data_IF_741004275795
#
_entry.id   IF_741004275795
#
_cell.length_a   1.000
_cell.length_b   1.000
_cell.length_c   1.000
_cell.angle_alpha   90.00
_cell.angle_beta   90.00
_cell.angle_gamma   90.00
#
_symmetry.space_group_name_H-M   'P 1'
#
loop_
_entity.id
_entity.type
_entity.pdbx_description
1 polymer ?
#
# COMPACT_ATOMS: atom_id res chain seq x y z
N UNK A 1 23.54 34.03 8.67
CA UNK A 1 22.55 33.51 8.45
C UNK A 1 21.63 34.70 8.24
N UNK A 2 21.47 35.59 9.57
CA UNK A 2 20.82 37.02 9.45
C UNK A 2 21.25 37.62 7.89
N UNK A 3 23.18 37.53 8.31
CA UNK A 3 23.12 38.48 6.56
C UNK A 3 22.53 38.25 5.10
N UNK A 4 22.30 36.60 5.49
CA UNK A 4 22.02 35.54 4.12
C UNK A 4 20.28 35.81 3.81
N UNK A 5 19.53 36.17 5.01
CA UNK A 5 18.39 36.17 4.91
C UNK A 5 18.07 37.71 4.49
N UNK A 6 18.62 38.75 5.17
CA UNK A 6 18.51 40.40 4.60
C UNK A 6 18.56 40.48 3.09
N UNK A 7 19.74 39.47 2.68
CA UNK A 7 20.21 39.57 1.23
C UNK A 7 19.30 39.62 0.61
N UNK A 8 18.50 38.24 0.63
CA UNK A 8 17.30 37.65 0.05
C UNK A 8 16.02 38.31 0.34
N UNK A 9 16.26 39.22 1.64
CA UNK A 9 15.42 39.98 1.90
C UNK A 9 15.36 41.33 0.64
N UNK A 10 16.16 41.89 0.76
CA UNK A 10 16.52 42.66 -0.12
C UNK A 10 16.25 42.84 -1.74
N UNK A 11 15.92 41.36 -2.13
CA UNK A 11 16.18 40.85 -3.59
C UNK A 11 16.96 40.24 -4.28
N UNK A 12 17.79 40.18 -3.67
CA UNK A 12 18.88 38.65 -3.87
C UNK A 12 18.51 37.49 -3.90
N UNK A 13 19.27 36.60 -4.64
CA UNK A 13 18.95 35.05 -4.92
C UNK A 13 20.00 34.48 -4.31
N UNK A 14 19.37 32.92 -4.29
CA UNK A 14 20.21 31.90 -3.48
C UNK A 14 20.18 30.85 -4.70
N UNK A 15 21.50 30.39 -4.22
CA UNK A 15 21.64 28.96 -5.55
C UNK A 15 22.11 28.22 -4.60
N UNK A 16 21.36 27.10 -4.49
CA UNK A 16 21.97 25.90 -3.47
C UNK A 16 22.24 24.35 -4.77
N UNK A 17 23.88 24.65 -4.60
CA UNK A 17 24.08 23.70 -5.97
C UNK A 17 24.02 22.28 -5.36
N UNK A 18 24.03 21.80 -4.24
CA UNK A 18 23.61 20.70 -3.29
C UNK A 18 22.10 19.91 -3.61
N UNK A 19 22.08 18.88 -3.89
CA UNK A 19 21.07 18.64 -4.79
C UNK A 19 20.50 17.71 -2.93
N UNK A 20 19.58 17.98 -2.61
CA UNK A 20 19.09 17.21 -0.82
C UNK A 20 19.05 15.79 -1.01
N UNK A 21 18.50 14.77 -2.23
CA UNK A 21 18.46 13.22 -2.27
C UNK A 21 20.18 13.24 -2.23
N UNK A 22 21.24 14.01 -2.96
CA UNK A 22 22.60 13.59 -3.03
C UNK A 22 22.91 13.85 -1.71
N UNK A 23 22.62 14.26 -0.91
CA UNK A 23 23.13 15.00 0.21
C UNK A 23 22.97 14.11 1.12
N UNK A 24 21.71 13.97 1.06
CA UNK A 24 21.22 12.39 2.03
C UNK A 24 21.72 11.18 1.79
N UNK A 25 22.26 10.79 0.36
CA UNK A 25 22.76 9.48 0.09
C UNK A 25 23.94 9.28 0.37
N UNK A 26 24.82 10.50 1.03
CA UNK A 26 26.14 10.34 1.30
C UNK A 26 26.17 10.84 2.92
N UNK A 27 24.85 11.15 3.19
CA UNK A 27 24.85 11.32 4.72
C UNK A 27 23.62 10.29 5.84
N UNK A 28 23.63 8.93 5.72
CA UNK A 28 22.78 7.54 5.79
C UNK A 28 22.12 7.67 7.15
N UNK A 29 23.22 8.23 8.41
CA UNK A 29 22.47 8.53 9.19
C UNK A 29 21.77 9.86 10.14
N UNK A 30 21.92 10.78 8.98
CA UNK A 30 20.92 12.19 8.86
C UNK A 30 19.68 11.95 8.16
N UNK A 31 19.42 12.97 8.54
CA UNK A 31 17.67 13.64 8.09
C UNK A 31 18.12 15.04 7.52
N UNK A 32 16.67 15.21 6.89
CA UNK A 32 16.63 16.44 5.95
C UNK A 32 16.75 18.01 6.65
N UNK A 33 16.23 18.07 8.17
CA UNK A 33 16.85 18.79 8.99
C UNK A 33 18.12 19.16 9.37
N UNK A 34 18.85 18.03 9.15
CA UNK A 34 20.41 18.27 9.38
C UNK A 34 20.91 19.00 8.10
N UNK A 35 20.56 19.30 6.84
CA UNK A 35 20.67 19.70 5.84
C UNK A 35 20.78 21.30 6.10
N UNK A 36 21.62 21.78 6.30
CA UNK A 36 22.10 23.55 6.27
C UNK A 36 21.03 24.05 5.14
N UNK A 37 21.27 24.16 4.00
CA UNK A 37 20.71 24.46 3.44
C UNK A 37 18.58 24.29 3.46
N UNK A 38 18.03 23.51 4.06
CA UNK A 38 16.97 23.01 4.28
C UNK A 38 16.70 23.75 5.41
N UNK A 39 17.35 24.02 6.53
CA UNK A 39 17.12 25.12 7.85
C UNK A 39 17.11 26.50 7.12
N UNK A 40 17.68 26.92 6.36
CA UNK A 40 17.78 27.98 6.02
C UNK A 40 16.48 28.44 4.97
N UNK A 41 16.19 27.69 4.22
CA UNK A 41 14.80 27.56 3.06
C UNK A 41 13.50 27.84 4.05
N UNK A 42 13.40 26.77 5.07
CA UNK A 42 12.50 27.09 6.16
C UNK A 42 12.40 28.25 6.72
N UNK A 43 13.23 29.22 6.94
CA UNK A 43 13.28 30.17 7.47
C UNK A 43 12.64 31.15 6.76
N UNK A 44 12.66 30.94 5.46
CA UNK A 44 12.26 32.01 4.55
C UNK A 44 10.45 31.47 3.97
N UNK A 45 10.09 30.11 4.38
CA UNK A 45 8.82 29.86 3.96
C UNK A 45 8.96 28.81 3.04
N UNK A 46 10.00 27.90 2.55
CA UNK A 46 10.31 26.95 1.45
C UNK A 46 10.86 26.01 2.56
N UNK A 47 9.67 24.44 2.18
CA UNK A 47 10.35 23.41 2.84
C UNK A 47 11.28 22.44 1.70
N UNK A 48 12.44 21.54 2.11
CA UNK A 48 12.42 20.56 1.49
C UNK A 48 12.05 19.47 1.67
N UNK A 49 10.85 18.68 1.14
CA UNK A 49 10.99 17.48 1.23
C UNK A 49 11.69 16.26 0.06
N UNK A 50 11.43 14.86 1.13
CA UNK A 50 11.85 13.53 0.62
C UNK A 50 11.22 13.20 -0.82
N UNK A 51 10.15 14.11 -1.52
CA UNK A 51 9.82 13.69 -2.25
C UNK A 51 10.30 14.27 -3.66
N UNK A 52 10.53 13.97 -5.31
CA UNK A 52 10.47 14.35 -6.42
C UNK A 52 9.61 15.17 -6.75
N UNK A 53 9.73 16.42 -6.90
CA UNK A 53 8.83 17.08 -7.36
C UNK A 53 8.67 16.65 -9.04
N UNK A 54 7.59 15.79 -9.89
CA UNK A 54 7.84 15.44 -11.00
C UNK A 54 8.57 16.09 -11.88
N UNK A 55 9.39 15.08 -12.91
CA UNK A 55 10.02 15.66 -13.82
C UNK A 55 9.27 16.40 -15.09
N UNK A 56 8.06 16.70 -14.44
CA UNK A 56 7.22 17.53 -16.19
C UNK A 56 7.87 19.28 -16.06
N UNK A 57 8.43 19.76 -16.81
CA UNK A 57 9.08 20.60 -17.56
C UNK A 57 8.46 22.05 -16.87
N UNK A 58 6.95 21.83 -16.35
CA UNK A 58 6.25 23.12 -15.82
C UNK A 58 6.14 22.50 -14.33
N UNK A 59 6.55 23.50 -13.45
CA UNK A 59 6.00 24.38 -12.33
C UNK A 59 4.32 23.95 -12.96
N UNK A 60 3.77 23.51 -12.27
CA UNK A 60 1.96 23.55 -12.92
C UNK A 60 1.60 24.96 -12.81
N UNK A 61 1.44 26.07 -14.26
CA UNK A 61 0.96 26.77 -14.52
C UNK A 61 -0.11 27.51 -14.72
N UNK A 62 -0.94 26.37 -13.44
CA UNK A 62 -2.64 27.52 -13.33
C UNK A 62 -2.40 28.51 -12.71
N UNK A 63 -2.71 29.82 -13.66
CA UNK A 63 -2.57 31.32 -12.90
C UNK A 63 -3.31 31.35 -11.78
N UNK A 64 -3.91 31.03 -11.54
CA UNK A 64 -5.28 31.33 -10.23
C UNK A 64 -4.16 30.67 -8.99
N UNK A 65 -3.58 29.64 -9.23
CA UNK A 65 -3.03 28.71 -8.06
C UNK A 65 -1.36 29.18 -7.70
N UNK A 66 -1.10 30.16 -8.36
CA UNK A 66 0.24 30.67 -8.37
C UNK A 66 0.29 31.44 -7.30
N UNK A 67 -0.72 32.18 -6.82
CA UNK A 67 -0.70 32.74 -5.56
C UNK A 67 -0.51 32.49 -4.11
N UNK A 68 -1.02 30.61 -4.70
CA UNK A 68 -0.95 29.68 -2.93
C UNK A 68 -0.05 28.64 -3.52
N UNK A 69 0.68 29.32 -3.90
CA UNK A 69 1.87 28.67 -3.23
C UNK A 69 2.49 28.50 -1.95
N UNK A 70 2.47 29.51 -1.41
CA UNK A 70 2.21 29.42 -0.13
C UNK A 70 1.19 29.11 0.65
N UNK A 71 1.12 28.02 1.67
CA UNK A 71 -0.15 27.53 2.35
C UNK A 71 -0.30 28.66 2.69
N UNK A 72 0.11 29.87 3.89
CA UNK A 72 -0.72 30.88 4.22
C UNK A 72 -1.30 31.45 3.23
N UNK A 73 -1.60 31.64 2.50
CA UNK A 73 -1.78 32.01 1.65
C UNK A 73 -3.76 31.18 1.00
N UNK A 74 -3.50 30.21 1.18
CA UNK A 74 -3.77 29.37 1.32
C UNK A 74 -5.58 29.20 2.43
N UNK A 75 -4.66 29.15 3.32
CA UNK A 75 -5.15 29.70 5.06
C UNK A 75 -5.96 30.71 4.99
N UNK A 76 -5.40 31.47 4.77
CA UNK A 76 -6.01 33.16 4.52
C UNK A 76 -7.20 33.11 3.81
N UNK A 77 -7.60 32.46 2.35
CA UNK A 77 -8.49 32.37 1.62
C UNK A 77 -9.40 31.39 2.16
N UNK A 78 -9.12 30.61 2.44
CA UNK A 78 -10.30 29.05 3.52
C UNK A 78 -10.86 30.07 4.47
N UNK A 79 -10.57 30.79 5.11
CA UNK A 79 -11.11 31.77 6.16
C UNK A 79 -12.27 32.33 5.17
N UNK A 80 -12.07 33.09 3.82
CA UNK A 80 -13.32 33.43 3.29
C UNK A 80 -14.26 32.48 3.12
N UNK A 81 -13.64 31.55 1.76
CA UNK A 81 -14.42 30.00 2.06
C UNK A 81 -14.02 29.15 1.93
N UNK A 82 -14.44 28.77 3.57
CA UNK A 82 -14.08 27.01 4.27
C UNK A 82 -14.83 26.66 3.90
N UNK A 83 -15.43 26.18 2.56
CA UNK A 83 -16.05 25.09 2.13
C UNK A 83 -15.30 24.59 0.40
N UNK A 84 -13.76 25.35 0.06
CA UNK A 84 -13.23 25.49 -0.59
C UNK A 84 -12.25 23.66 -0.70
N UNK A 85 -12.63 22.90 -1.63
CA UNK A 85 -12.06 21.72 -1.76
C UNK A 85 -10.67 21.84 -2.50
N UNK A 86 -10.16 22.28 -3.20
CA UNK A 86 -8.94 22.54 -3.60
C UNK A 86 -8.13 23.36 -2.94
N UNK A 87 -8.59 24.25 -1.95
CA UNK A 87 -7.62 24.71 -0.99
C UNK A 87 -7.56 23.91 0.52
N UNK A 88 -8.25 23.08 0.57
CA UNK A 88 -8.54 21.36 1.43
C UNK A 88 -7.62 20.77 1.01
N UNK A 89 -7.68 20.71 -0.19
CA UNK A 89 -6.52 19.45 -1.04
C UNK A 89 -5.18 20.17 -0.54
N UNK A 90 -4.76 21.40 -1.17
CA UNK A 90 -3.29 21.64 -0.95
C UNK A 90 -2.81 21.91 0.80
N UNK A 91 -3.82 21.98 1.48
CA UNK A 91 -3.31 22.15 2.79
C UNK A 91 -2.97 21.17 3.20
N UNK A 92 -4.19 19.88 3.31
CA UNK A 92 -3.80 18.48 3.08
C UNK A 92 -2.42 18.24 2.50
N UNK A 93 -2.49 17.75 1.31
CA UNK A 93 -0.86 17.27 1.17
C UNK A 93 -0.14 17.96 1.68
N UNK A 94 0.43 19.29 1.73
CA UNK A 94 1.31 19.49 3.01
C UNK A 94 1.53 19.22 4.07
N UNK A 95 0.38 19.48 4.89
CA UNK A 95 0.37 18.75 6.47
C UNK A 95 0.73 17.20 6.15
N UNK A 96 0.10 16.60 5.15
CA UNK A 96 0.68 15.06 5.08
C UNK A 96 2.12 14.80 4.80
N UNK A 97 2.97 15.95 4.86
CA UNK A 97 4.39 15.79 3.99
C UNK A 97 5.73 16.48 5.42
N UNK A 98 4.77 17.38 5.92
CA UNK A 98 5.45 18.15 7.00
C UNK A 98 5.12 17.76 8.48
N UNK A 99 4.07 16.84 8.90
CA UNK A 99 3.05 16.73 9.74
C UNK A 99 3.17 17.70 10.74
N UNK A 100 3.16 17.45 11.84
CA UNK A 100 2.91 18.58 12.85
C UNK A 100 3.89 20.23 13.07
N UNK A 101 4.73 20.44 12.19
CA UNK A 101 6.18 20.77 12.10
C UNK A 101 5.35 22.37 11.17
N UNK A 102 3.85 22.49 10.95
CA UNK A 102 3.87 23.53 9.99
C UNK A 102 3.73 24.72 11.16
N UNK A 103 4.47 26.05 10.50
CA UNK A 103 4.73 27.21 11.51
C UNK A 103 3.54 28.30 11.18
N UNK A 104 3.07 27.54 9.81
CA UNK A 104 1.48 28.80 9.83
C UNK A 104 0.53 28.02 10.16
N UNK A 105 0.59 27.17 10.97
CA UNK A 105 -1.03 26.54 10.78
C UNK A 105 -0.85 25.55 12.35
N UNK A 106 -1.78 26.25 13.15
CA UNK A 106 -1.81 25.67 14.35
C UNK A 106 -2.75 24.51 14.47
N UNK A 107 -2.27 23.28 15.03
CA UNK A 107 -2.87 22.18 15.03
C UNK A 107 -4.73 22.10 15.70
N UNK A 108 -4.45 23.24 16.56
CA UNK A 108 -6.15 23.10 17.10
C UNK A 108 -6.99 23.79 15.91
N UNK A 109 -6.35 24.45 14.45
CA UNK A 109 -6.74 25.12 13.41
C UNK A 109 -7.40 24.10 12.58
N UNK A 110 -6.17 23.37 12.49
CA UNK A 110 -6.20 21.88 11.71
C UNK A 110 -7.32 20.82 12.58
N UNK A 111 -7.54 20.80 13.54
CA UNK A 111 -8.01 19.86 14.12
C UNK A 111 -9.94 20.14 14.19
N UNK A 112 -10.25 21.50 14.03
CA UNK A 112 -10.94 22.42 13.95
C UNK A 112 -11.68 22.41 12.45
N UNK A 113 -10.62 21.96 11.70
CA UNK A 113 -10.94 21.97 10.13
C UNK A 113 -11.53 20.74 10.11
N UNK A 114 -11.53 19.32 10.96
CA UNK A 114 -11.59 17.82 10.93
C UNK A 114 -12.97 17.77 11.48
N UNK A 115 -13.08 18.81 12.57
CA UNK A 115 -14.73 19.12 13.42
C UNK A 115 -15.48 19.66 12.66
N UNK A 116 -15.50 20.30 12.04
CA UNK A 116 -16.31 20.99 11.24
C UNK A 116 -16.90 20.74 10.03
N UNK A 117 -16.28 19.54 8.96
CA UNK A 117 -16.05 19.01 8.05
C UNK A 117 -17.40 18.21 8.16
N UNK A 118 -18.22 17.88 9.33
CA UNK A 118 -19.47 17.11 9.40
C UNK A 118 -19.29 15.68 8.55
N UNK A 119 -20.47 14.44 8.46
CA UNK A 119 -20.10 13.42 7.83
C UNK A 119 -20.37 13.10 6.54
N UNK A 120 -20.54 13.93 5.91
CA UNK A 120 -21.04 14.15 4.22
C UNK A 120 -19.29 13.88 3.44
N UNK A 121 -18.03 14.44 4.09
CA UNK A 121 -16.47 14.20 3.50
C UNK A 121 -16.06 13.08 4.09
N UNK A 122 -16.93 12.13 5.02
CA UNK A 122 -16.00 10.81 5.23
C UNK A 122 -16.75 9.35 4.26
N UNK A 123 -15.80 9.45 3.61
CA UNK A 123 -15.66 8.50 2.90
C UNK A 123 -15.67 6.78 2.94
N UNK A 124 -17.00 6.54 2.76
CA UNK A 124 -17.51 5.12 3.46
C UNK A 124 -17.78 4.05 2.29
N UNK A 125 -17.75 2.42 2.12
CA UNK A 125 -18.31 2.06 1.54
C UNK A 125 -19.75 1.99 0.72
N UNK A 126 -20.39 2.60 2.03
CA UNK A 126 -22.00 2.96 2.61
C UNK A 126 -22.44 4.17 1.84
N UNK A 127 -21.11 4.95 1.93
CA UNK A 127 -21.40 6.41 1.83
C UNK A 127 -20.64 6.89 0.58
N UNK A 128 -19.93 6.38 -0.03
CA UNK A 128 -19.14 6.97 -1.70
C UNK A 128 -18.59 7.98 -2.08
N UNK A 129 -18.19 8.79 -1.80
CA UNK A 129 -18.04 10.52 -2.51
C UNK A 129 -17.41 10.24 -4.34
N UNK A 130 -18.64 10.88 -4.83
CA UNK A 130 -18.36 10.70 -6.08
C UNK A 130 -18.71 12.23 -6.86
N UNK A 131 -18.95 13.19 -5.86
CA UNK A 131 -18.83 14.59 -6.56
C UNK A 131 -17.37 15.35 -6.29
N UNK A 132 -16.78 15.92 -7.54
CA UNK A 132 -15.45 16.62 -7.70
C UNK A 132 -14.73 16.78 -5.91
N UNK A 133 -15.86 18.16 -5.91
CA UNK A 133 -15.59 19.34 -4.78
C UNK A 133 -15.62 18.59 -3.75
N UNK A 134 -16.37 17.27 -3.10
CA UNK A 134 -16.21 16.86 -1.73
C UNK A 134 -15.38 15.70 -1.91
N UNK A 135 -14.74 15.23 -3.32
CA UNK A 135 -13.53 14.77 -2.91
C UNK A 135 -12.30 15.11 -2.65
N UNK A 136 -12.21 16.33 -3.63
CA UNK A 136 -11.50 17.37 -3.23
C UNK A 136 -11.42 17.56 -1.67
N UNK A 137 -12.63 18.27 -0.88
CA UNK A 137 -12.43 18.05 0.62
C UNK A 137 -12.20 16.93 1.21
N UNK A 138 -12.70 15.57 1.09
CA UNK A 138 -12.08 14.80 1.76
C UNK A 138 -10.80 14.15 1.63
N UNK A 139 -10.08 14.85 0.36
CA UNK A 139 -8.94 13.93 0.02
C UNK A 139 -7.77 14.96 1.18
N UNK A 140 -8.43 16.42 1.23
CA UNK A 140 -7.56 17.76 1.86
C UNK A 140 -7.57 17.47 3.73
N UNK A 141 -8.74 16.50 3.54
CA UNK A 141 -8.89 16.27 5.33
C UNK A 141 -8.03 14.92 5.74
N UNK A 142 -8.11 14.08 4.64
CA UNK A 142 -7.49 13.12 5.06
C UNK A 142 -5.82 13.06 4.54
N UNK A 143 -5.72 14.38 4.05
CA UNK A 143 -4.13 14.88 4.09
C UNK A 143 -3.78 15.35 5.91
N UNK A 144 -4.76 16.01 5.85
CA UNK A 144 -4.54 16.78 7.39
C UNK A 144 -4.26 15.62 8.88
N UNK A 145 -5.47 14.89 8.41
CA UNK A 145 -5.40 13.52 9.19
C UNK A 145 -4.01 12.95 9.22
N UNK A 146 -3.82 12.23 8.16
CA UNK A 146 -2.16 11.46 8.08
C UNK A 146 -1.09 12.22 8.16
N UNK A 147 -0.93 13.93 8.80
CA UNK A 147 -0.12 13.93 9.23
C UNK A 147 0.02 14.88 10.66
N UNK A 148 -1.14 14.94 11.02
CA UNK A 148 -1.22 15.09 12.34
C UNK A 148 -1.18 13.87 13.70
N UNK A 149 -0.69 14.54 14.73
CA UNK A 149 -0.09 13.47 15.61
C UNK A 149 -1.46 13.77 16.34
N UNK A 150 -1.80 12.45 17.27
CA UNK A 150 -3.05 12.11 18.55
C UNK A 150 -4.02 12.54 18.22
N UNK A 151 -4.52 12.57 16.40
CA UNK A 151 -5.88 12.25 16.18
C UNK A 151 -6.57 11.57 15.63
N UNK A 152 -7.60 11.24 16.22
CA UNK A 152 -8.46 10.03 15.23
C UNK A 152 -9.23 9.94 14.32
N UNK A 153 -9.03 9.92 13.43
CA UNK A 153 -10.60 9.96 12.46
C UNK A 153 -11.86 9.63 12.83
N UNK A 154 -12.37 10.68 11.92
CA UNK A 154 -14.48 9.84 12.43
C UNK A 154 -13.91 8.48 11.64
N UNK A 155 -14.71 7.52 12.44
CA UNK A 155 -14.70 6.04 11.87
C UNK A 155 -15.58 5.57 12.80
N UNK A 156 -16.42 4.53 12.68
CA UNK A 156 -17.66 3.89 13.40
C UNK A 156 -16.87 2.45 14.50
N UNK A 157 -15.74 1.83 13.97
CA UNK A 157 -15.53 0.61 13.83
C UNK A 157 -14.39 0.32 15.05
N UNK A 158 -14.31 1.27 15.89
CA UNK A 158 -13.06 1.00 17.07
C UNK A 158 -14.36 0.76 18.84
N UNK A 159 -13.44 0.06 19.17
CA UNK A 159 -13.76 0.02 20.55
C UNK A 159 -13.00 0.72 21.77
N UNK A 160 -13.41 1.14 22.82
CA UNK A 160 -12.57 1.69 23.46
C UNK A 160 -11.57 1.21 24.52
N UNK A 161 -12.22 -0.21 24.81
CA UNK A 161 -11.54 -1.03 25.70
C UNK A 161 -10.32 -2.04 25.04
N UNK A 162 -8.87 -1.86 24.84
CA UNK A 162 -7.75 -2.03 24.48
C UNK A 162 -6.97 -2.72 25.60
N UNK A 163 -6.39 -3.55 25.64
CA UNK A 163 -5.23 -4.07 25.87
C UNK A 163 -4.13 -3.61 25.26
N UNK A 164 -3.79 -2.79 25.83
CA UNK A 164 -2.18 -1.82 25.54
C UNK A 164 -0.68 -3.02 25.75
N UNK A 165 -0.34 -2.88 25.27
CA UNK A 165 1.22 -3.71 25.70
C UNK A 165 2.05 -2.48 25.73
N UNK A 166 3.48 -2.70 26.69
CA UNK A 166 3.88 -1.34 26.90
C UNK A 166 5.38 -1.70 26.94
N UNK A 167 5.72 -3.13 27.11
CA UNK A 167 7.33 -3.86 26.79
C UNK A 167 7.41 -4.58 25.80
N UNK A 168 7.14 -4.56 24.84
CA UNK A 168 7.72 -5.48 23.92
C UNK A 168 8.95 -5.24 22.79
N UNK A 169 9.49 -6.56 23.09
CA UNK A 169 11.07 -6.85 22.66
C UNK A 169 10.62 -7.48 20.89
N UNK A 170 11.35 -6.45 20.16
CA UNK A 170 11.58 -7.58 18.59
C UNK A 170 12.26 -7.04 18.07
N UNK A 171 12.80 -8.63 17.34
CA UNK A 171 14.01 -8.62 16.78
C UNK A 171 13.52 -8.88 15.29
N UNK A 172 14.35 -8.89 14.17
CA UNK A 172 14.18 -8.76 12.95
C UNK A 172 15.42 -8.78 12.50
N UNK A 173 15.68 -9.98 11.34
CA UNK A 173 16.59 -10.14 11.07
C UNK A 173 16.28 -10.48 9.31
N UNK A 174 16.60 -9.14 8.30
CA UNK A 174 16.72 -9.03 6.99
C UNK A 174 17.19 -9.92 6.11
N UNK A 175 16.52 -11.02 5.01
CA UNK A 175 17.40 -11.33 4.21
C UNK A 175 17.74 -10.71 2.78
N UNK A 176 16.48 -9.80 2.81
CA UNK A 176 16.62 -8.88 1.50
C UNK A 176 16.25 -7.23 1.49
N UNK A 177 16.46 -6.75 0.67
CA UNK A 177 16.31 -5.42 0.25
C UNK A 177 14.75 -5.15 0.38
N UNK A 178 14.99 -4.25 1.29
CA UNK A 178 13.20 -3.71 1.25
C UNK A 178 11.75 -4.52 1.29
N UNK A 179 12.16 -5.22 2.40
CA UNK A 179 11.34 -5.48 3.05
C UNK A 179 10.76 -4.99 4.11
N UNK A 180 9.02 -5.80 4.09
CA UNK A 180 8.62 -5.53 5.00
C UNK A 180 7.91 -6.53 5.92
N UNK A 181 8.57 -6.46 7.34
CA UNK A 181 8.40 -7.72 8.59
C UNK A 181 7.20 -7.26 9.45
N UNK A 182 6.20 -7.95 9.14
CA UNK A 182 4.91 -8.62 10.33
C UNK A 182 5.42 -8.70 11.77
N UNK A 183 4.82 -7.89 12.61
CA UNK A 183 5.87 -8.10 14.20
C UNK A 183 4.42 -8.63 15.08
N UNK A 184 3.27 -8.65 14.31
CA UNK A 184 2.39 -9.25 15.29
C UNK A 184 1.60 -8.31 16.35
N UNK A 185 1.78 -6.65 15.69
CA UNK A 185 1.43 -5.57 16.18
C UNK A 185 0.72 -4.68 15.47
N UNK A 186 -0.36 -3.67 16.54
CA UNK A 186 -1.25 -3.01 15.92
C UNK A 186 -1.07 -1.89 16.50
N UNK A 187 -1.45 -0.86 16.08
CA UNK A 187 -1.45 0.22 16.28
C UNK A 187 -2.98 1.14 16.54
N UNK A 188 -3.35 1.44 17.59
CA UNK A 188 -4.98 1.85 17.87
C UNK A 188 -4.85 3.66 17.09
N UNK A 189 -6.22 3.78 16.01
CA UNK A 189 -6.19 5.08 15.89
C UNK A 189 -5.73 6.22 17.16
N UNK A 190 -5.47 7.06 16.73
CA UNK A 190 -5.42 8.09 17.53
C UNK A 190 -4.45 7.98 18.55
N UNK A 191 -3.58 6.59 18.93
CA UNK A 191 -2.65 6.48 20.00
C UNK A 191 -1.21 6.83 19.31
N UNK A 192 -0.34 7.50 19.95
CA UNK A 192 0.58 7.47 19.94
C UNK A 192 1.49 6.23 20.59
N UNK A 193 2.44 5.63 19.70
CA UNK A 193 3.21 4.50 20.00
C UNK A 193 4.68 5.12 20.35
N UNK A 194 5.20 4.83 20.95
CA UNK A 194 7.07 4.51 21.34
C UNK A 194 7.95 3.23 20.22
N UNK A 195 8.91 4.17 20.22
CA UNK A 195 9.89 2.74 19.16
C UNK A 195 11.26 3.32 19.51
N UNK A 196 11.86 2.63 20.40
CA UNK A 196 13.16 2.55 21.06
C UNK A 196 13.88 1.49 20.16
N UNK A 197 14.94 2.14 19.81
CA UNK A 197 15.52 1.28 19.00
C UNK A 197 17.08 0.79 19.78
N UNK A 198 16.86 -0.47 20.03
CA UNK A 198 17.62 -0.99 21.25
C UNK A 198 19.41 -0.70 21.08
N UNK A 199 19.92 -1.38 19.67
CA UNK A 199 20.77 -0.71 19.13
C UNK A 199 21.25 0.18 17.69
N UNK A 200 21.97 1.19 17.92
CA UNK A 200 21.75 1.78 16.95
C UNK A 200 22.85 1.74 15.39
N UNK A 201 23.32 0.95 15.80
CA UNK A 201 24.51 0.16 14.99
C UNK A 201 23.45 -0.68 13.95
N UNK A 202 23.24 -0.48 12.64
CA UNK A 202 22.43 -1.26 12.16
C UNK A 202 21.18 -0.83 11.70
N UNK A 203 20.77 0.24 12.93
CA UNK A 203 18.98 0.66 12.48
C UNK A 203 19.22 1.67 11.38
N UNK A 204 20.42 2.23 10.54
CA UNK A 204 20.07 3.28 9.35
C UNK A 204 19.65 2.89 8.49
N UNK A 205 18.43 3.87 8.10
CA UNK A 205 17.73 3.40 6.94
C UNK A 205 16.61 2.66 7.20
N UNK A 206 15.98 2.13 8.15
CA UNK A 206 14.49 1.45 8.56
C UNK A 206 14.06 2.77 8.68
N UNK A 207 12.63 2.12 8.59
CA UNK A 207 11.71 2.70 9.09
C UNK A 207 10.39 1.97 9.72
N UNK A 208 9.97 2.55 10.44
CA UNK A 208 8.68 1.51 11.20
C UNK A 208 7.32 2.23 10.47
N UNK A 209 5.96 1.06 9.66
CA UNK A 209 4.82 1.75 9.25
C UNK A 209 3.75 1.35 9.70
N UNK A 210 2.77 2.17 10.34
CA UNK A 210 1.36 1.57 10.47
C UNK A 210 0.45 1.69 9.30
N UNK A 211 -0.14 0.47 9.30
CA UNK A 211 -0.69 -0.08 8.26
C UNK A 211 -0.47 -0.29 6.80
N UNK A 212 -1.17 -1.21 6.37
CA UNK A 212 -0.89 -2.41 5.27
C UNK A 212 -0.84 -1.71 3.39
N UNK A 213 -1.16 -0.74 3.67
CA UNK A 213 -1.68 -0.21 2.47
C UNK A 213 0.13 0.55 2.05
N UNK A 214 -0.11 0.97 0.58
CA UNK A 214 1.26 1.59 0.12
C UNK A 214 0.30 2.52 -0.79
N UNK A 215 -1.17 2.61 -1.66
CA UNK A 215 -1.24 3.13 -1.93
C UNK A 215 -2.29 4.42 -1.47
N UNK A 216 -2.25 5.59 -3.13
CA UNK A 216 -3.39 6.80 -2.67
C UNK A 216 -4.41 6.88 -3.79
N UNK A 217 -5.25 6.87 -3.35
CA UNK A 217 -6.77 7.35 -4.19
C UNK A 217 -7.25 8.29 -4.26
N UNK A 218 -6.15 9.41 -4.65
CA UNK A 218 -6.18 11.28 -4.83
C UNK A 218 -6.58 11.15 -6.27
N UNK A 219 -6.08 9.87 -7.20
CA UNK A 219 -6.33 10.08 -8.82
C UNK A 219 -7.45 9.11 -8.66
N UNK A 220 -7.95 8.83 -7.93
CA UNK A 220 -9.85 7.87 -8.15
C UNK A 220 -11.05 8.85 -8.48
N UNK A 221 -11.90 8.44 -9.23
CA UNK A 221 -13.18 8.96 -9.67
C UNK A 221 -14.30 9.03 -8.67
N UNK A 222 -14.38 8.12 -7.23
CA UNK A 222 -14.92 7.43 -6.19
C UNK A 222 -13.93 7.25 -5.27
N UNK A 223 -14.43 7.75 -4.04
CA UNK A 223 -13.80 7.25 -2.76
C UNK A 223 -14.95 6.75 -1.77
N UNK A 224 -14.29 5.14 -1.56
CA UNK A 224 -14.96 4.22 -0.34
C UNK A 224 -14.55 4.12 0.93
N UNK A 225 -12.99 5.02 1.22
CA UNK A 225 -12.48 5.43 2.28
C UNK A 225 -11.21 6.59 2.04
N UNK A 226 -10.89 6.50 3.49
CA UNK A 226 -9.84 7.98 3.35
C UNK A 226 -8.99 7.37 2.02
N UNK A 227 -8.30 8.69 1.32
CA UNK A 227 -7.45 8.03 0.31
C UNK A 227 -6.36 7.70 0.63
N UNK A 228 -5.50 8.36 1.36
CA UNK A 228 -4.20 7.54 2.50
C UNK A 228 -4.79 7.21 4.04
N UNK A 229 -4.35 5.94 3.73
CA UNK A 229 -4.31 5.01 5.51
C UNK A 229 -3.21 4.74 6.27
N UNK A 230 -1.77 4.81 5.66
CA UNK A 230 -0.81 4.45 5.94
C UNK A 230 0.40 5.96 6.55
N UNK A 231 0.98 5.26 7.74
CA UNK A 231 1.46 6.25 7.93
C UNK A 231 3.00 5.22 7.96
N UNK A 232 4.31 6.02 7.87
CA UNK A 232 5.44 6.10 7.41
C UNK A 232 6.35 6.76 8.32
N UNK A 233 7.48 5.89 9.09
CA UNK A 233 8.41 7.18 9.49
C UNK A 233 9.74 6.62 9.53
N UNK A 234 11.18 7.19 9.40
CA UNK A 234 12.58 6.75 9.73
C UNK A 234 12.84 6.29 11.19
N UNK A 235 13.36 5.29 11.06
CA UNK A 235 14.05 5.10 12.94
C UNK A 235 15.51 5.83 13.16
N UNK A 236 15.51 6.60 12.82
CA UNK A 236 17.14 7.37 12.94
C UNK A 236 17.43 7.95 13.88
N UNK A 237 16.48 7.89 15.09
CA UNK A 237 17.13 8.03 16.53
C UNK A 237 16.53 7.06 17.18
N UNK A 238 16.83 7.25 18.62
CA UNK A 238 17.06 6.49 19.72
C UNK A 238 15.67 5.52 19.91
N UNK A 239 14.88 6.93 20.08
CA UNK A 239 13.18 6.67 20.48
C UNK A 239 12.63 7.60 19.28
N UNK A 240 11.90 6.69 18.88
CA UNK A 240 10.78 7.39 17.84
C UNK A 240 9.66 7.47 18.01
N UNK A 241 8.61 8.41 18.26
CA UNK A 241 7.10 8.24 18.53
C UNK A 241 6.21 8.38 16.67
N UNK A 242 5.72 8.03 17.27
CA UNK A 242 4.50 7.77 15.28
C UNK A 242 3.02 7.68 16.02
N UNK A 243 2.22 8.13 15.13
CA UNK A 243 0.63 7.81 15.33
C UNK A 243 0.47 7.48 14.31
N UNK A 244 -0.97 7.14 14.08
CA UNK A 244 -2.26 7.07 12.80
C UNK A 244 -3.29 7.19 13.05
N UNK A 245 -3.95 8.40 12.47
CA UNK A 245 -5.44 8.79 12.81
C UNK A 245 -6.50 7.87 12.22
N UNK A 246 -6.17 6.58 11.45
CA UNK A 246 -6.51 5.50 10.94
C UNK A 246 -6.34 4.33 12.03
N UNK A 247 -4.89 4.41 12.48
CA UNK A 247 -4.62 2.79 12.83
C UNK A 247 -4.24 2.08 12.06
N UNK A 248 -3.56 0.76 12.49
CA UNK A 248 -3.08 0.02 11.47
C UNK A 248 -1.68 -1.17 11.94
N UNK A 249 -1.93 -2.06 11.28
CA UNK A 249 -1.12 -2.97 11.59
C UNK A 249 0.72 -2.29 11.70
N UNK A 250 1.48 -2.76 12.57
CA UNK A 250 2.65 -2.30 12.81
C UNK A 250 3.73 -2.92 11.90
N UNK A 251 5.02 -2.32 10.79
CA UNK A 251 5.41 -2.88 10.25
C UNK A 251 6.82 -2.79 10.70
N UNK A 252 7.99 -3.50 10.43
CA UNK A 252 8.85 -2.78 10.19
C UNK A 252 9.76 -3.10 8.71
N UNK A 253 10.48 -1.83 7.85
CA UNK A 253 10.87 -2.14 6.97
C UNK A 253 12.18 -2.00 6.83
N UNK A 254 13.08 -2.92 6.00
CA UNK A 254 14.55 -2.96 5.66
C UNK A 254 14.74 -2.14 4.96
N UNK A 255 16.26 -1.35 5.33
CA UNK A 255 16.59 -0.61 4.61
C UNK A 255 16.91 -1.48 2.51
N UNK A 256 17.37 -0.35 2.09
CA UNK A 256 17.78 -0.70 0.61
C UNK A 256 19.30 -1.33 0.85
N UNK A 257 19.59 -2.71 0.28
CA UNK A 257 20.79 -3.17 0.43
C UNK A 257 20.71 -4.56 0.87
N UNK A 258 22.19 -4.62 1.16
CA UNK A 258 22.27 -6.47 1.73
C UNK A 258 21.60 -6.92 3.06
N UNK A 259 21.98 -7.97 3.89
CA UNK A 259 21.23 -8.04 4.82
C UNK A 259 21.32 -7.05 6.08
N UNK A 260 20.37 -7.14 6.81
CA UNK A 260 20.37 -6.06 8.21
C UNK A 260 19.33 -6.53 9.10
N UNK A 261 19.46 -6.09 10.13
CA UNK A 261 19.33 -6.85 11.75
C UNK A 261 18.85 -5.68 12.09
N UNK A 262 17.66 -5.34 12.92
CA UNK A 262 17.19 -3.98 13.90
C UNK A 262 16.54 -5.06 14.92
N UNK A 263 16.28 -4.60 16.37
CA UNK A 263 16.45 -4.54 17.83
C UNK A 263 15.52 -3.40 17.97
N UNK A 264 13.74 -3.96 18.55
CA UNK A 264 13.38 -2.50 18.85
C UNK A 264 12.63 -3.07 20.31
N UNK A 265 11.82 -1.94 21.09
CA UNK A 265 11.18 -1.99 22.20
C UNK A 265 10.17 -0.96 21.41
N UNK A 266 8.99 -1.51 22.14
CA UNK A 266 8.00 -1.21 21.55
C UNK A 266 6.83 -0.73 22.68
N UNK A 267 6.45 0.31 22.49
CA UNK A 267 5.45 1.18 23.85
C UNK A 267 4.02 1.18 23.18
N UNK A 268 3.29 1.07 23.96
CA UNK A 268 1.45 1.37 23.37
C UNK A 268 0.85 1.04 21.59
N UNK A 269 1.26 -0.49 22.20
CA UNK A 269 0.58 -1.57 20.77
C UNK A 269 0.04 -2.49 21.38
N UNK A 270 -1.17 -2.83 20.35
CA UNK A 270 -1.92 -3.97 20.57
C UNK A 270 -1.61 -5.32 19.65
N UNK A 271 -1.82 -6.45 20.50
CA UNK A 271 -1.37 -7.11 20.03
C UNK A 271 -2.32 -7.73 18.46
N UNK A 272 -1.83 -8.53 17.66
CA UNK A 272 -2.55 -8.62 16.72
C UNK A 272 -2.37 -10.45 16.19
N UNK A 273 -3.64 -11.28 16.01
CA UNK A 273 -3.68 -12.47 15.10
C UNK A 273 -2.96 -12.73 14.27
N UNK A 274 -2.27 -13.55 14.24
CA UNK A 274 -1.00 -13.90 13.38
C UNK A 274 -1.12 -15.45 12.85
N UNK A 275 -1.03 -16.04 12.11
CA UNK A 275 -0.94 -17.87 11.47
C UNK A 275 0.58 -17.37 10.45
N UNK A 276 1.51 -18.47 11.25
CA UNK A 276 3.04 -18.51 9.86
C UNK A 276 2.67 -20.09 10.30
N UNK A 277 2.40 -20.06 8.83
CA UNK A 277 2.55 -21.65 8.30
C UNK A 277 3.79 -22.54 8.73
N UNK A 278 4.86 -21.20 8.64
CA UNK A 278 6.05 -21.95 9.32
C UNK A 278 6.32 -22.72 10.30
N UNK A 279 5.52 -22.14 11.69
CA UNK A 279 6.21 -22.15 12.62
C UNK A 279 5.04 -23.29 13.59
N UNK A 280 5.99 -24.22 14.32
CA UNK A 280 5.53 -25.50 14.93
C UNK A 280 4.43 -25.23 15.91
N UNK A 281 3.92 -24.37 16.36
CA UNK A 281 3.10 -24.20 17.47
C UNK A 281 1.77 -23.10 16.54
N UNK A 282 2.00 -23.00 15.55
CA UNK A 282 1.39 -22.19 15.03
C UNK A 282 -0.38 -22.18 15.23
N UNK A 283 -0.69 -23.37 15.34
CA UNK A 283 -2.37 -23.79 15.83
C UNK A 283 -2.61 -23.55 16.91
N UNK A 284 -1.82 -23.59 17.87
CA UNK A 284 -1.93 -23.46 19.60
C UNK A 284 -2.06 -22.09 19.96
N UNK A 285 -0.91 -21.40 19.00
CA UNK A 285 -0.53 -19.13 18.99
C UNK A 285 -2.07 -19.12 18.30
N UNK A 286 -2.46 -19.78 17.44
CA UNK A 286 -3.48 -19.06 16.53
C UNK A 286 -4.67 -18.42 17.48
N UNK A 287 -4.92 -20.37 17.79
CA UNK A 287 -6.22 -20.20 18.81
C UNK A 287 -6.17 -19.36 19.97
N UNK A 288 -5.06 -19.44 20.74
CA UNK A 288 -4.74 -18.06 21.84
C UNK A 288 -4.89 -16.76 21.36
N UNK A 289 -4.28 -16.35 20.24
CA UNK A 289 -4.74 -14.91 19.85
C UNK A 289 -5.63 -14.99 19.23
N UNK A 290 -6.63 -16.14 18.66
CA UNK A 290 -8.16 -15.14 18.89
C UNK A 290 -8.93 -14.57 19.72
N UNK A 291 -8.57 -15.47 21.12
CA UNK A 291 -9.14 -15.37 22.36
C UNK A 291 -8.37 -13.56 22.51
N UNK A 292 -7.11 -13.46 22.49
CA UNK A 292 -6.49 -12.34 23.32
C UNK A 292 -6.48 -11.01 22.78
N UNK A 293 -6.02 -11.07 20.95
CA UNK A 293 -5.83 -10.28 20.03
C UNK A 293 -7.02 -9.35 20.07
N UNK A 294 -6.82 -7.68 19.86
CA UNK A 294 -7.88 -6.72 19.50
C UNK A 294 -8.02 -6.13 18.43
N UNK A 295 -6.81 -6.31 17.68
CA UNK A 295 -6.85 -5.70 16.27
C UNK A 295 -7.78 -5.65 15.52
N UNK A 296 -8.42 -4.77 14.40
CA UNK A 296 -8.79 -4.93 13.32
C UNK A 296 -8.59 -5.94 12.24
N UNK A 297 -7.24 -6.03 12.18
CA UNK A 297 -6.85 -6.69 11.02
C UNK A 297 -6.23 -8.54 11.48
N UNK A 298 -5.53 -8.93 11.03
CA UNK A 298 -4.76 -10.28 10.91
C UNK A 298 -3.84 -10.29 9.58
N UNK A 299 -2.96 -11.31 10.15
CA UNK A 299 -2.10 -11.77 9.07
C UNK A 299 -1.60 -12.92 9.12
N UNK A 300 -1.30 -13.98 8.00
CA UNK A 300 -1.42 -14.96 7.37
C UNK A 300 -0.21 -15.06 6.72
N UNK A 301 0.53 -15.53 7.06
CA UNK A 301 2.14 -15.70 6.86
C UNK A 301 2.61 -17.29 6.11
N UNK A 302 2.53 -16.90 5.02
CA UNK A 302 3.43 -18.55 4.10
C UNK A 302 4.79 -18.29 4.32
N UNK A 303 5.34 -19.07 2.68
CA UNK A 303 6.69 -19.12 2.91
C UNK A 303 6.93 -18.03 1.79
N UNK A 304 5.89 -18.09 0.86
CA UNK A 304 6.18 -17.14 -0.63
C UNK A 304 5.01 -15.66 -0.43
N UNK A 305 4.16 -15.96 0.49
CA UNK A 305 2.95 -14.85 0.10
C UNK A 305 3.08 -14.05 1.74
N UNK A 306 2.40 -13.39 1.53
CA UNK A 306 1.46 -13.06 3.21
C UNK A 306 0.22 -12.31 2.93
N UNK A 307 -1.12 -12.59 3.65
CA UNK A 307 -2.29 -11.99 3.44
C UNK A 307 -2.59 -11.06 4.83
N UNK A 308 -2.81 -9.79 4.62
CA UNK A 308 -3.44 -8.63 5.45
C UNK A 308 -4.42 -8.52 5.29
N UNK A 309 -5.86 -8.91 6.11
CA UNK A 309 -7.38 -9.16 6.13
C UNK A 309 -7.37 -8.66 7.56
N UNK A 310 -9.16 -8.17 7.29
CA UNK A 310 -9.85 -7.69 8.44
C UNK A 310 -10.19 -9.05 9.24
N UNK A 311 -9.89 -8.87 10.70
CA UNK A 311 -9.96 -9.70 11.59
C UNK A 311 -11.70 -10.77 11.49
N UNK A 312 -12.70 -9.61 11.64
CA UNK A 312 -14.02 -10.29 11.51
C UNK A 312 -13.85 -10.85 10.29
N UNK A 313 -13.23 -10.89 8.84
CA UNK A 313 -13.39 -11.50 8.18
C UNK A 313 -12.86 -13.10 8.14
N UNK A 314 -11.60 -13.21 8.73
CA UNK A 314 -10.67 -14.45 9.14
C UNK A 314 -11.42 -15.39 9.80
N UNK A 315 -11.64 -14.63 10.86
CA UNK A 315 -12.81 -15.56 11.76
C UNK A 315 -13.79 -16.39 11.73
N UNK A 316 -14.88 -15.98 11.12
CA UNK A 316 -15.73 -16.33 10.59
C UNK A 316 -15.67 -16.89 9.61
N UNK A 317 -14.97 -17.58 8.98
CA UNK A 317 -14.42 -18.86 7.50
C UNK A 317 -13.23 -19.24 7.67
N UNK A 318 -12.32 -19.68 9.02
CA UNK A 318 -10.86 -20.30 8.64
C UNK A 318 -10.79 -21.33 10.07
N UNK A 319 -11.00 -22.29 9.81
CA UNK A 319 -10.86 -23.75 10.76
C UNK A 319 -9.35 -23.82 10.30
N UNK A 320 -8.65 -24.35 11.27
CA UNK A 320 -6.89 -24.22 11.37
C UNK A 320 -6.60 -25.28 10.07
N UNK A 321 -7.29 -26.51 10.17
CA UNK A 321 -7.21 -27.94 9.03
C UNK A 321 -6.97 -27.22 8.00
N UNK A 322 -7.98 -26.56 7.45
CA UNK A 322 -8.84 -25.66 6.20
C UNK A 322 -7.37 -24.68 5.39
N UNK A 323 -7.47 -24.12 6.76
CA UNK A 323 -6.23 -23.26 6.21
C UNK A 323 -4.93 -23.40 6.33
N UNK A 324 -4.45 -24.55 6.76
CA UNK A 324 -3.28 -25.06 6.40
C UNK A 324 -3.20 -25.56 4.64
N UNK A 325 -4.11 -26.29 4.36
CA UNK A 325 -4.28 -26.77 3.07
C UNK A 325 -5.07 -25.72 2.03
N UNK A 326 -4.87 -24.60 2.22
CA UNK A 326 -4.96 -23.52 1.74
C UNK A 326 -4.10 -22.55 1.38
N UNK A 327 -3.55 -22.66 2.52
CA UNK A 327 -1.81 -21.51 2.81
C UNK A 327 -0.95 -22.47 1.94
N UNK A 328 -0.99 -23.74 2.20
CA UNK A 328 0.01 -24.92 1.11
C UNK A 328 -0.36 -24.70 0.12
N UNK A 329 -1.68 -24.69 -0.40
CA UNK A 329 -1.96 -24.75 -2.24
C UNK A 329 -1.31 -22.98 -2.74
N UNK A 330 -1.60 -22.15 -2.09
CA UNK A 330 -1.45 -20.74 -2.54
C UNK A 330 0.29 -21.03 -2.82
N UNK A 331 0.69 -21.45 -1.78
CA UNK A 331 2.54 -21.56 -1.82
C UNK A 331 3.19 -22.20 -3.16
N UNK A 332 2.42 -23.17 -2.87
CA UNK A 332 2.28 -24.15 -4.25
C UNK A 332 2.41 -23.38 -5.60
N UNK A 333 1.10 -22.73 -5.59
CA UNK A 333 1.42 -21.70 -6.92
C UNK A 333 1.92 -20.70 -7.24
N UNK A 334 2.59 -19.99 -5.96
CA UNK A 334 3.89 -18.93 -6.29
C UNK A 334 4.61 -19.73 -6.63
N UNK A 335 5.53 -20.89 -5.97
CA UNK A 335 6.81 -21.62 -6.75
C UNK A 335 6.67 -21.90 -8.35
N UNK A 336 5.05 -22.61 -8.31
CA UNK A 336 5.29 -23.54 -9.62
C UNK A 336 5.25 -22.07 -10.88
N UNK A 337 5.22 -20.50 -10.53
CA UNK A 337 5.19 -19.52 -10.90
C UNK A 337 6.74 -19.39 -11.39
N UNK A 338 7.07 -19.40 -10.29
CA UNK A 338 8.61 -19.41 -10.66
C UNK A 338 9.47 -20.06 -11.27
N UNK A 339 9.04 -21.76 -10.92
CA UNK A 339 9.60 -22.58 -11.76
C UNK A 339 9.35 -22.75 -13.28
N UNK A 340 8.15 -22.17 -13.89
CA UNK A 340 7.65 -21.64 -15.61
C UNK A 340 8.56 -20.59 -15.93
N UNK A 341 9.05 -19.47 -15.33
CA UNK A 341 9.93 -18.70 -15.28
C UNK A 341 11.49 -19.20 -14.86
N UNK A 342 11.65 -19.72 -14.73
CA UNK A 342 13.57 -20.56 -14.27
C UNK A 342 13.57 -19.56 -13.00
N UNK A 343 12.82 -18.95 -12.26
CA UNK A 343 13.35 -18.44 -11.10
C UNK A 343 13.16 -18.93 -10.30
N UNK A 344 13.71 -18.69 -8.60
CA UNK A 344 13.24 -19.20 -7.37
C UNK A 344 12.63 -17.81 -6.73
N UNK A 345 11.64 -17.84 -6.13
CA UNK A 345 10.93 -17.17 -4.86
C UNK A 345 11.63 -16.25 -4.46
N UNK A 346 11.66 -15.19 -4.45
CA UNK A 346 12.38 -14.02 -3.16
C UNK A 346 11.53 -13.49 -2.01
N UNK A 347 11.59 -12.10 -1.80
CA UNK A 347 10.83 -11.95 -0.63
C UNK A 347 9.27 -12.33 -1.01
N UNK A 348 8.04 -12.57 0.26
CA UNK A 348 7.21 -12.55 0.11
C UNK A 348 6.17 -11.90 -0.59
N UNK A 349 5.31 -11.93 -1.11
CA UNK A 349 4.35 -11.29 -1.98
C UNK A 349 3.42 -10.84 -0.83
N UNK A 350 3.10 -9.81 -0.64
CA UNK A 350 1.92 -9.10 0.01
C UNK A 350 0.69 -8.90 -0.60
N UNK A 351 -0.56 -9.65 0.06
CA UNK A 351 -1.93 -9.58 -0.38
C UNK A 351 -2.48 -8.71 0.98
N UNK A 352 -3.36 -7.73 0.23
CA UNK A 352 -4.45 -6.69 1.42
C UNK A 352 -5.67 -7.15 0.92
N UNK A 353 -6.28 -7.40 2.07
CA UNK A 353 -7.53 -7.50 1.86
C UNK A 353 -8.19 -5.84 1.96
N UNK A 354 -8.78 -4.84 1.19
CA UNK A 354 -8.82 -3.45 1.26
C UNK A 354 -10.76 -3.58 0.93
N UNK A 355 -11.11 -2.68 1.21
CA UNK A 355 -12.37 -1.89 0.44
C UNK A 355 -12.13 -1.26 -0.48
N UNK A 356 -10.93 -0.90 -1.00
CA UNK A 356 -10.66 -0.22 -2.33
C UNK A 356 -9.40 0.13 -2.41
N UNK A 357 -9.14 -0.42 -3.74
CA UNK A 357 -7.47 -0.23 -4.26
C UNK A 357 -7.78 0.95 -5.27
N UNK A 358 -6.63 1.23 -5.46
CA UNK A 358 -6.14 2.80 -6.12
C UNK A 358 -6.36 2.10 -7.79
N UNK A 359 -6.21 0.74 -8.52
CA UNK A 359 -6.71 0.84 -9.69
C UNK A 359 -7.26 -0.56 -9.53
N UNK A 360 -8.32 -0.52 -10.34
CA UNK A 360 -9.69 -1.77 -10.57
C UNK A 360 -9.87 -2.14 -9.87
N UNK A 361 -10.36 -3.20 -9.66
CA UNK A 361 -10.65 -4.42 -8.57
C UNK A 361 -9.77 -5.25 -7.76
N UNK A 362 -8.36 -5.13 -8.22
CA UNK A 362 -6.82 -5.28 -7.58
C UNK A 362 -5.84 -4.38 -8.42
N UNK A 363 -5.23 -3.90 -7.59
CA UNK A 363 -3.93 -2.93 -8.28
C UNK A 363 -2.60 -3.85 -7.40
N UNK A 364 -1.67 -4.24 -8.61
CA UNK A 364 0.01 -5.00 -8.33
C UNK A 364 0.37 -3.68 -8.36
N UNK A 365 1.42 -3.37 -7.08
CA UNK A 365 2.43 -2.92 -6.79
C UNK A 365 3.28 -3.80 -6.05
N UNK A 366 4.37 -3.49 -5.42
CA UNK A 366 4.90 -4.32 -4.44
C UNK A 366 4.21 -5.18 -3.00
N UNK A 367 2.49 -5.00 -3.57
CA UNK A 367 1.18 -5.53 -3.20
C UNK A 367 0.10 -5.68 -3.38
N UNK A 368 -0.11 -6.80 -3.77
CA UNK A 368 -1.60 -6.77 -4.51
C UNK A 368 -2.67 -6.75 -3.33
N UNK A 369 -3.56 -5.75 -4.03
CA UNK A 369 -4.77 -5.24 -3.21
C UNK A 369 -6.07 -6.57 -3.46
N UNK A 370 -6.63 -7.17 -2.69
CA UNK A 370 -7.66 -7.99 -2.68
C UNK A 370 -9.49 -7.17 -2.54
N UNK A 371 -10.11 -6.81 -3.34
CA UNK A 371 -11.71 -6.25 -2.28
C UNK A 371 -11.87 -7.70 -1.70
N UNK A 372 -12.75 -7.10 -0.60
CA UNK A 372 -13.18 -8.26 0.39
C UNK A 372 -14.64 -8.34 -0.35
N UNK A 373 -14.85 -9.89 -1.04
CA UNK A 373 -16.05 -10.35 -0.85
C UNK A 373 -17.16 -10.32 -0.58
N UNK A 374 -18.50 -9.11 -0.32
CA UNK A 374 -19.65 -9.14 0.79
C UNK A 374 -20.59 -9.27 -0.41
N UNK A 375 -21.02 -10.40 0.21
CA UNK A 375 -22.08 -11.43 -0.65
C UNK A 375 -23.70 -10.90 -0.37
N UNK A 376 -23.64 -10.00 -1.35
CA UNK A 376 -24.90 -9.07 -1.83
C UNK A 376 -25.06 -9.91 -3.26
N UNK A 377 -25.99 -10.20 -3.51
CA UNK A 377 -27.41 -10.35 -4.70
C UNK A 377 -26.18 -11.04 -5.38
N UNK A 378 -24.96 -12.19 -4.66
CA UNK A 378 -24.71 -13.47 -5.36
C UNK A 378 -23.82 -13.38 -7.02
N UNK A 379 -23.09 -12.53 -6.91
CA UNK A 379 -21.88 -11.87 -7.68
C UNK A 379 -20.95 -12.12 -7.00
N UNK A 380 -19.65 -13.19 -7.35
CA UNK A 380 -18.36 -13.50 -6.69
C UNK A 380 -17.32 -13.20 -7.62
N UNK A 381 -16.52 -12.25 -7.34
CA UNK A 381 -15.16 -11.22 -8.39
C UNK A 381 -14.15 -11.78 -7.33
N UNK A 382 -13.43 -13.02 -7.27
CA UNK A 382 -11.71 -12.85 -6.78
C UNK A 382 -10.82 -12.89 -8.30
N UNK A 383 -10.49 -12.26 -8.09
CA UNK A 383 -9.51 -11.89 -9.29
C UNK A 383 -8.10 -12.68 -8.35
N UNK A 384 -6.55 -13.04 -9.20
CA UNK A 384 -6.53 -12.54 -10.57
C UNK A 384 -6.88 -13.91 -11.78
N UNK A 385 -7.06 -13.17 -13.09
CA UNK A 385 -6.98 -14.05 -13.84
C UNK A 385 -8.07 -15.32 -13.80
N UNK A 386 -8.92 -15.69 -13.47
CA UNK A 386 -9.67 -16.28 -12.99
C UNK A 386 -11.10 -15.75 -13.66
N UNK A 387 -11.87 -15.68 -14.21
CA UNK A 387 -13.80 -15.50 -14.49
C UNK A 387 -13.90 -16.44 -14.05
N UNK A 388 -14.61 -16.63 -13.27
CA UNK A 388 -15.79 -17.65 -12.58
C UNK A 388 -17.10 -17.03 -13.41
N UNK A 389 -17.53 -17.88 -14.31
CA UNK A 389 -18.90 -17.93 -14.94
C UNK A 389 -19.91 -18.24 -13.67
N UNK A 390 -21.19 -17.09 -13.86
CA UNK A 390 -22.29 -17.35 -13.11
C UNK A 390 -23.12 -18.20 -12.48
N UNK A 391 -23.47 -17.74 -11.29
CA UNK A 391 -24.62 -18.05 -10.26
C UNK A 391 -24.56 -19.91 -10.53
N UNK A 392 -24.47 -20.44 -9.44
CA UNK A 392 -25.05 -21.92 -8.84
C UNK A 392 -24.67 -23.44 -9.01
N UNK A 393 -22.90 -23.22 -9.18
CA UNK A 393 -21.95 -24.44 -8.95
C UNK A 393 -21.59 -24.83 -7.77
N UNK A 394 -22.03 -25.87 -7.31
CA UNK A 394 -21.10 -26.09 -5.76
C UNK A 394 -19.93 -26.13 -5.79
N UNK A 395 -19.20 -26.01 -4.67
CA UNK A 395 -17.51 -25.70 -4.50
C UNK A 395 -16.61 -27.55 -4.25
N UNK A 396 -15.47 -27.06 -4.86
CA UNK A 396 -14.65 -27.78 -5.24
C UNK A 396 -14.54 -28.98 -6.34
N UNK A 397 -15.27 -28.77 -7.06
CA UNK A 397 -15.84 -29.99 -8.64
C UNK A 397 -14.53 -29.26 -9.51
N UNK A 398 -13.66 -30.19 -10.03
CA UNK A 398 -13.01 -29.95 -11.47
C UNK A 398 -14.00 -29.14 -12.78
N UNK A 399 -14.32 -27.91 -13.24
CA UNK A 399 -15.01 -27.07 -13.77
C UNK A 399 -15.67 -27.65 -14.73
N UNK A 400 -17.00 -28.35 -14.07
CA UNK A 400 -18.00 -28.94 -15.46
C UNK A 400 -18.64 -28.64 -16.60
N UNK A 401 -18.40 -27.74 -16.34
CA UNK A 401 -19.29 -26.60 -17.15
C UNK A 401 -18.54 -26.10 -18.53
N UNK A 402 -19.21 -26.51 -19.53
CA UNK A 402 -18.25 -26.90 -20.56
C UNK A 402 -18.51 -25.25 -21.84
N UNK A 403 -19.32 -24.37 -20.93
CA UNK A 403 -19.39 -23.02 -21.25
C UNK A 403 -18.30 -21.96 -21.45
N UNK A 404 -17.15 -22.26 -20.31
CA UNK A 404 -15.71 -21.35 -20.22
C UNK A 404 -14.49 -22.18 -20.14
N UNK A 405 -15.06 -23.48 -21.14
CA UNK A 405 -14.13 -23.93 -21.39
C UNK A 405 -13.83 -23.79 -23.29
N UNK A 406 -12.14 -23.69 -23.95
CA UNK A 406 -12.06 -23.87 -25.21
C UNK A 406 -12.75 -25.08 -25.05
N UNK A 407 -13.61 -24.84 -26.70
CA UNK A 407 -14.26 -25.95 -27.34
C UNK A 407 -13.58 -26.60 -27.71
N UNK A 408 -13.82 -27.89 -27.21
CA UNK A 408 -12.71 -29.10 -27.67
C UNK A 408 -11.49 -28.85 -26.84
N UNK A 409 -10.94 -28.00 -25.97
CA UNK A 409 -9.48 -28.04 -25.62
C UNK A 409 -8.32 -26.92 -26.52
N UNK A 410 -9.34 -26.49 -27.79
CA UNK A 410 -8.74 -25.90 -29.22
C UNK A 410 -9.07 -24.59 -28.76
N UNK A 411 -7.49 -23.60 -28.66
CA UNK A 411 -7.29 -22.38 -28.22
C UNK A 411 -7.12 -21.47 -29.41
N UNK A 412 -7.39 -20.95 -30.07
CA UNK A 412 -7.61 -20.20 -31.36
C UNK A 412 -6.61 -18.89 -31.17
N UNK A 413 -5.20 -18.58 -31.56
CA UNK A 413 -4.80 -17.30 -31.21
C UNK A 413 -3.95 -16.32 -32.61
N UNK A 414 -4.29 -15.39 -32.32
CA UNK A 414 -3.45 -14.36 -33.57
C UNK A 414 -2.44 -13.86 -32.83
N UNK A 415 -1.50 -14.21 -33.39
CA UNK A 415 0.26 -13.37 -33.13
C UNK A 415 0.19 -12.24 -34.45
N UNK A 416 0.66 -11.05 -33.00
CA UNK A 416 1.05 -9.71 -33.94
C UNK A 416 2.66 -10.15 -34.72
N UNK A 417 2.64 -9.52 -35.73
CA UNK A 417 3.84 -9.31 -36.64
C UNK A 417 4.94 -8.46 -36.09
N UNK A 418 4.56 -8.48 -34.84
CA UNK A 418 5.94 -7.26 -34.52
C UNK A 418 6.86 -8.22 -34.06
N UNK A 419 6.42 -9.09 -33.76
CA UNK A 419 7.54 -10.14 -33.03
C UNK A 419 8.48 -10.34 -33.96
N UNK A 420 9.72 -10.67 -33.83
CA UNK A 420 10.87 -11.14 -34.77
C UNK A 420 10.70 -12.81 -34.60
N UNK A 421 11.33 -13.45 -35.30
CA UNK A 421 11.20 -15.06 -35.48
C UNK A 421 11.50 -15.77 -34.04
N UNK A 422 12.64 -15.45 -33.97
CA UNK A 422 12.94 -15.94 -32.58
C UNK A 422 12.31 -15.86 -31.21
N UNK A 423 11.54 -14.79 -30.87
CA UNK A 423 10.58 -14.41 -30.41
C UNK A 423 9.06 -15.12 -30.64
N UNK A 424 8.68 -15.54 -31.83
CA UNK A 424 7.33 -16.37 -32.53
C UNK A 424 8.00 -17.87 -31.97
N UNK A 425 9.39 -18.35 -32.08
CA UNK A 425 9.65 -19.55 -31.85
C UNK A 425 9.75 -19.66 -30.35
N UNK A 426 10.11 -19.03 -29.77
CA UNK A 426 9.57 -18.97 -28.16
C UNK A 426 8.51 -18.95 -27.87
N UNK A 427 7.69 -18.01 -28.22
CA UNK A 427 6.13 -18.22 -27.59
C UNK A 427 5.32 -19.57 -28.53
N UNK A 428 6.00 -19.78 -29.72
CA UNK A 428 4.82 -20.98 -30.04
C UNK A 428 5.88 -22.42 -29.38
N UNK A 429 7.14 -22.36 -28.88
CA UNK A 429 7.70 -23.25 -27.65
C UNK A 429 7.16 -23.04 -26.54
N UNK A 430 6.84 -21.88 -25.98
CA UNK A 430 5.55 -22.33 -24.48
C UNK A 430 4.64 -22.67 -24.55
N UNK A 431 3.67 -22.89 -25.70
CA UNK A 431 2.52 -23.30 -26.17
C UNK A 431 2.49 -25.09 -26.46
N UNK A 432 3.44 -25.12 -27.24
CA UNK A 432 3.91 -26.74 -27.30
C UNK A 432 4.20 -27.25 -25.88
N UNK A 433 5.18 -26.90 -25.06
CA UNK A 433 4.94 -27.11 -23.73
C UNK A 433 4.02 -26.77 -22.96
N UNK A 434 2.96 -26.48 -22.91
CA UNK A 434 1.94 -26.73 -22.02
C UNK A 434 1.12 -27.56 -22.98
N UNK A 435 0.99 -27.80 -24.14
CA UNK A 435 0.30 -28.84 -24.79
C UNK A 435 1.06 -30.22 -24.59
N UNK A 436 2.40 -30.63 -24.18
CA UNK A 436 2.42 -32.03 -23.66
C UNK A 436 2.54 -31.63 -22.42
N UNK A 437 2.70 -30.85 -21.34
CA UNK A 437 2.38 -30.93 -19.79
C UNK A 437 0.83 -31.06 -19.75
N UNK A 438 -0.22 -30.65 -20.62
CA UNK A 438 -1.55 -30.95 -20.10
C UNK A 438 -1.99 -32.35 -21.61
N UNK A 439 -0.82 -33.31 -21.76
CA UNK A 439 -1.45 -34.66 -22.40
C UNK A 439 -1.22 -35.65 -21.37
N UNK A 440 -2.58 -36.37 -20.82
CA UNK A 440 -2.34 -37.41 -20.24
C UNK A 440 -3.06 -38.49 -20.73
N UNK A 441 -2.37 -40.10 -20.90
CA UNK A 441 -3.11 -41.06 -21.93
C UNK A 441 -3.63 -40.56 -22.89
N UNK A 442 -3.03 -39.66 -23.63
CA UNK A 442 -2.94 -39.70 -24.97
C UNK A 442 -4.30 -39.13 -25.33
N UNK A 443 -4.48 -37.91 -24.24
CA UNK A 443 -5.44 -37.33 -24.35
C UNK A 443 -5.05 -35.54 -24.12
N UNK A 444 -5.01 -34.35 -25.05
CA UNK A 444 -4.40 -33.33 -24.46
C UNK A 444 -5.59 -32.33 -24.37
N UNK A 445 -5.48 -31.68 -23.27
CA UNK A 445 -6.27 -30.97 -22.29
C UNK A 445 -6.73 -29.54 -23.36
N UNK A 446 -5.65 -29.23 -23.62
CA UNK A 446 -5.45 -27.56 -24.19
C UNK A 446 -4.32 -27.94 -25.66
N UNK A 447 -4.99 -27.22 -26.92
CA UNK A 447 -4.38 -27.55 -28.06
C UNK A 447 -4.06 -25.98 -28.27
N UNK A 448 -3.18 -25.33 -29.29
CA UNK A 448 -2.91 -23.89 -29.22
C UNK A 448 -2.97 -24.50 -30.97
N UNK A 449 -4.11 -23.20 -31.65
CA UNK A 449 -3.86 -22.80 -33.46
C UNK A 449 -3.88 -21.71 -33.48
N UNK A 450 -3.66 -21.41 -34.86
CA UNK A 450 -3.61 -19.81 -35.66
C UNK A 450 -5.52 -20.04 -35.52
N UNK A 451 -5.80 -18.97 -34.74
CA UNK A 451 -7.10 -18.47 -35.48
C UNK A 451 -7.59 -19.01 -37.24
N UNK A 452 -8.71 -19.24 -37.20
CA UNK A 452 -9.81 -19.51 -38.45
C UNK A 452 -10.89 -19.02 -38.38
N UNK A 453 -11.55 -18.33 -39.67
CA UNK A 453 -12.90 -17.65 -39.97
C UNK A 453 -13.50 -18.01 -38.91
N UNK A 454 -13.90 -19.39 -38.70
CA UNK A 454 -15.18 -20.00 -37.85
C UNK A 454 -14.67 -19.70 -36.02
N UNK A 455 -13.54 -19.40 -35.89
CA UNK A 455 -13.53 -18.94 -34.17
C UNK A 455 -14.10 -17.64 -34.03
N UNK A 456 -15.12 -17.90 -32.95
CA UNK A 456 -15.99 -16.98 -32.31
C UNK A 456 -15.12 -16.17 -31.69
N UNK A 457 -14.04 -16.46 -30.73
CA UNK A 457 -13.20 -16.41 -29.83
C UNK A 457 -11.27 -16.64 -30.10
N UNK A 458 -10.84 -15.64 -29.71
CA UNK A 458 -9.29 -16.38 -29.87
C UNK A 458 -8.34 -15.49 -28.75
N UNK A 459 -7.45 -16.08 -28.86
CA UNK A 459 -6.23 -15.00 -27.44
C UNK A 459 -5.59 -14.16 -28.81
N UNK A 460 -5.23 -13.14 -28.21
CA UNK A 460 -4.59 -12.10 -29.00
C UNK A 460 -3.17 -11.90 -28.20
N UNK A 461 -1.75 -12.35 -28.98
CA UNK A 461 -0.68 -11.82 -28.52
C UNK A 461 0.06 -10.78 -29.77
N UNK A 462 0.54 -9.61 -28.63
CA UNK A 462 0.72 -8.62 -29.15
C UNK A 462 1.88 -7.99 -28.51
N UNK A 463 3.28 -6.76 -28.86
CA UNK A 463 3.78 -6.34 -28.46
C UNK A 463 2.82 -5.12 -27.45
N UNK A 464 3.68 -4.44 -26.51
CA UNK A 464 2.36 -3.50 -26.10
C UNK A 464 2.77 -3.01 -24.44
N UNK A 465 2.59 -2.36 -24.04
CA UNK A 465 2.27 -2.22 -22.74
C UNK A 465 1.55 -3.11 -21.59
N UNK A 466 1.70 -4.61 -21.57
CA UNK A 466 0.82 -5.51 -21.06
C UNK A 466 1.10 -4.72 -19.18
N UNK A 467 0.08 -5.61 -18.75
CA UNK A 467 1.07 -5.28 -17.09
C UNK A 467 2.40 -5.81 -16.60
N UNK A 468 3.22 -5.46 -16.61
CA UNK A 468 4.52 -4.73 -16.61
C UNK A 468 4.33 -5.65 -14.88
N UNK A 469 5.31 -6.63 -14.79
CA UNK A 469 5.60 -6.90 -13.47
C UNK A 469 7.15 -6.72 -13.40
N UNK A 470 7.39 -5.45 -12.84
CA UNK A 470 8.83 -5.26 -12.32
C UNK A 470 9.21 -6.17 -10.96
N UNK A 471 10.18 -6.86 -10.86
CA UNK A 471 10.56 -7.96 -9.69
C UNK A 471 11.24 -6.10 -8.70
#
# INVERSE_FOLDING_TARGET
MDDLRTFIEEGGALVCGVAPWNWLYFNKDKSLSDFTADRFCDSVGVKVTGNLAGCDNSIPSKPDLIKFKNVSNVVQALASEPNNGEYLAIIGSTIKELGDTSPDLSIETLQNMILNAGNDFIPTKASPIKDKSFRQRSIGLGGILCGLSDTKAPDDDFDDSLCIETDVTVNIQSKAANEWFCIGYYVPAGITIQIVVSEQIGASGWSARIGCHSDDLVSCNELRRWHCISTCKSLSGTTVQMSSAFGGLLFLESPAGESNSISVSLQNVVLTPTYDLMDSDRVERWEDLRVRAQSLWTEILLANTLFSIFRRKAYAHLDCVELDRALRFYDSVVVAHHELRGTTPGRRERIVSDEQPSAANMCKNNLILLLPVQVKDGEYLVGGDMIFPIKNMQRGVAQSTTGTRWTNGIVPYVMSTDFIAQQQALITGAMRNIERLTTINNRTCVQFRPKVSKDQYSILIKTGTGCSSHV
#
